data_IF_769704406087
#
_entry.id   IF_769704406087
#
_cell.length_a   1.000
_cell.length_b   1.000
_cell.length_c   1.000
_cell.angle_alpha   90.00
_cell.angle_beta   90.00
_cell.angle_gamma   90.00
#
_symmetry.space_group_name_H-M   'P 1'
#
loop_
_entity.id
_entity.type
_entity.pdbx_description
1 polymer ?
#
# COMPACT_ATOMS: atom_id res chain seq x y z
N UNK A 1 7.22 21.19 3.82
CA UNK A 1 7.07 20.03 3.15
C UNK A 1 6.68 20.73 1.77
N UNK A 2 7.20 19.60 0.80
CA UNK A 2 6.92 20.43 -0.76
C UNK A 2 5.55 19.86 -0.94
N UNK A 3 5.07 20.08 -2.33
CA UNK A 3 3.84 20.22 -2.94
C UNK A 3 4.28 18.39 -3.73
N UNK A 4 3.33 17.66 -3.54
CA UNK A 4 3.45 16.24 -4.77
C UNK A 4 3.10 16.89 -5.61
N UNK A 5 3.11 16.57 -7.18
CA UNK A 5 2.19 16.90 -7.72
C UNK A 5 2.50 15.28 -8.74
N UNK A 6 1.21 15.18 -8.84
CA UNK A 6 0.83 13.58 -9.36
C UNK A 6 1.16 13.70 -11.05
N UNK A 7 1.38 14.74 -11.80
CA UNK A 7 1.02 15.00 -13.35
C UNK A 7 2.45 15.93 -13.21
N UNK A 8 3.58 15.20 -13.13
CA UNK A 8 4.96 16.22 -13.45
C UNK A 8 5.08 15.85 -15.12
N UNK A 9 5.19 17.34 -14.99
CA UNK A 9 5.67 18.05 -16.70
C UNK A 9 7.24 17.82 -17.08
N UNK A 10 7.32 17.83 -18.26
CA UNK A 10 8.89 17.28 -18.29
C UNK A 10 9.17 16.02 -18.39
N UNK A 11 8.64 15.10 -17.80
CA UNK A 11 9.48 13.85 -17.67
C UNK A 11 10.42 13.16 -19.16
N UNK A 12 11.29 12.98 -18.72
CA UNK A 12 12.08 11.97 -20.41
C UNK A 12 11.03 10.77 -20.29
N UNK A 13 11.24 10.66 -21.58
CA UNK A 13 10.14 9.72 -21.92
C UNK A 13 11.21 8.30 -22.84
N UNK A 14 12.38 8.52 -22.55
CA UNK A 14 13.12 7.68 -22.95
C UNK A 14 13.24 7.39 -24.37
N UNK A 15 13.54 8.33 -25.42
CA UNK A 15 12.85 7.70 -26.40
C UNK A 15 11.52 7.14 -27.22
N UNK A 16 10.75 7.69 -26.46
CA UNK A 16 9.66 7.09 -26.95
C UNK A 16 8.76 5.28 -25.94
N UNK A 17 9.94 5.25 -24.88
CA UNK A 17 9.92 3.91 -24.76
C UNK A 17 9.97 3.99 -22.92
N UNK A 18 9.56 5.28 -22.70
CA UNK A 18 9.37 5.14 -21.21
C UNK A 18 7.70 5.70 -21.33
N UNK A 19 6.98 5.12 -19.90
CA UNK A 19 5.28 6.21 -20.38
C UNK A 19 5.47 6.18 -18.75
N UNK A 20 4.58 7.63 -18.07
CA UNK A 20 4.58 8.04 -16.92
C UNK A 20 3.06 7.43 -16.69
N UNK A 21 2.89 6.80 -15.31
CA UNK A 21 0.97 6.62 -14.91
C UNK A 21 1.63 7.49 -13.53
N UNK A 22 0.07 7.94 -13.31
CA UNK A 22 -0.03 8.37 -12.02
C UNK A 22 0.06 7.52 -10.80
N UNK A 23 1.05 7.41 -9.69
CA UNK A 23 1.12 6.12 -9.18
C UNK A 23 -0.32 6.13 -8.31
N UNK A 24 -0.64 4.84 -7.98
CA UNK A 24 -2.43 4.47 -8.07
C UNK A 24 -2.11 4.19 -6.20
N UNK A 25 -1.43 4.60 -5.41
CA UNK A 25 -0.93 5.00 -3.99
C UNK A 25 0.61 5.45 -3.49
N UNK A 26 0.04 6.39 -2.74
CA UNK A 26 1.26 7.14 -1.65
C UNK A 26 0.97 7.02 -0.01
N UNK A 27 2.07 7.25 0.91
CA UNK A 27 2.14 7.32 2.17
C UNK A 27 2.50 9.01 1.94
N UNK A 28 1.45 9.78 2.10
CA UNK A 28 1.93 11.45 2.61
C UNK A 28 2.77 12.12 3.70
N UNK A 29 2.53 11.20 4.61
CA UNK A 29 3.46 11.19 5.70
C UNK A 29 4.40 9.98 5.65
N UNK A 30 6.01 10.29 5.42
CA UNK A 30 6.68 9.05 5.15
C UNK A 30 6.52 8.06 7.06
N UNK A 31 6.47 6.62 6.37
CA UNK A 31 5.92 6.01 7.38
C UNK A 31 7.50 5.13 7.73
N UNK A 32 8.23 5.10 6.95
CA UNK A 32 9.52 4.20 6.52
C UNK A 32 8.86 2.26 6.34
N UNK A 33 8.07 2.53 5.73
CA UNK A 33 7.91 1.09 4.99
C UNK A 33 9.27 0.56 5.23
N UNK A 34 9.42 -1.10 5.54
CA UNK A 34 10.63 -2.18 5.39
C UNK A 34 10.20 -3.01 4.90
N UNK A 35 8.91 -4.07 4.92
CA UNK A 35 8.58 -4.83 3.93
C UNK A 35 6.96 -5.00 3.62
N UNK A 36 7.30 -5.70 2.54
CA UNK A 36 5.46 -5.90 1.13
C UNK A 36 5.75 -7.61 1.18
N UNK A 37 4.32 -7.84 1.75
CA UNK A 37 4.44 -9.12 1.66
C UNK A 37 3.29 -9.54 1.41
N UNK A 38 2.92 -10.18 -0.15
CA UNK A 38 1.10 -10.67 -0.52
C UNK A 38 1.41 -12.28 0.72
N UNK A 39 -0.18 -12.35 1.06
CA UNK A 39 -0.17 -13.54 1.64
C UNK A 39 -0.77 -14.79 1.00
N UNK A 40 -0.37 -15.32 0.29
CA UNK A 40 -1.38 -16.03 -0.69
C UNK A 40 -1.30 -17.64 0.24
N UNK A 41 -1.62 -17.19 1.32
CA UNK A 41 -2.07 -18.75 2.24
C UNK A 41 -3.25 -18.52 3.63
N UNK A 42 -3.54 -19.86 4.03
CA UNK A 42 -4.89 -19.10 4.81
C UNK A 42 -4.11 -19.44 6.48
N UNK A 43 -2.76 -19.12 6.66
CA UNK A 43 -2.24 -19.74 7.85
C UNK A 43 -2.26 -18.68 9.33
N UNK A 44 -2.94 -17.68 8.65
CA UNK A 44 -3.52 -16.38 9.31
C UNK A 44 -5.24 -16.84 9.63
N UNK A 45 -5.79 -17.49 8.92
CA UNK A 45 -7.11 -17.64 9.03
C UNK A 45 -7.40 -17.30 7.31
N UNK A 46 -8.65 -17.26 6.98
CA UNK A 46 -8.91 -17.58 5.67
C UNK A 46 -9.73 -15.95 5.76
N UNK A 47 -9.54 -15.44 6.27
CA UNK A 47 -10.13 -13.97 5.72
C UNK A 47 -9.21 -12.70 5.59
N UNK A 48 -7.88 -13.83 5.55
CA UNK A 48 -6.61 -13.02 5.29
C UNK A 48 -5.87 -13.38 3.95
N UNK A 49 -6.38 -14.41 3.63
CA UNK A 49 -5.91 -15.14 2.34
C UNK A 49 -6.02 -13.91 0.99
N UNK A 50 -5.03 -13.90 0.33
CA UNK A 50 -4.42 -12.94 -0.77
C UNK A 50 -4.54 -12.05 -0.41
N UNK A 51 -4.19 -11.72 0.62
CA UNK A 51 -4.02 -9.82 1.17
C UNK A 51 -2.54 -9.53 1.34
N UNK A 52 -2.50 -7.97 1.13
CA UNK A 52 -1.11 -6.95 0.98
C UNK A 52 -0.88 -7.43 2.59
N UNK A 53 0.17 -7.39 2.94
CA UNK A 53 0.82 -6.36 4.20
C UNK A 53 2.05 -5.75 4.15
N UNK A 54 2.01 -4.84 4.76
CA UNK A 54 3.38 -3.68 4.66
C UNK A 54 3.20 -3.17 5.94
N UNK A 55 4.93 -3.34 6.61
CA UNK A 55 5.32 -3.37 7.81
C UNK A 55 6.31 -2.04 7.97
N UNK A 56 6.11 -0.73 8.87
CA UNK A 56 6.89 -0.14 9.50
C UNK A 56 7.89 0.01 10.52
N UNK A 57 8.93 0.19 9.76
CA UNK A 57 10.19 1.01 11.30
C UNK A 57 9.78 1.89 12.08
N UNK A 58 9.17 2.71 12.14
CA UNK A 58 9.37 4.09 12.90
C UNK A 58 8.43 3.75 14.67
N UNK A 59 7.38 3.13 13.84
CA UNK A 59 6.22 2.78 14.84
C UNK A 59 5.62 1.34 15.02
N UNK A 60 6.74 0.87 14.17
CA UNK A 60 6.27 -0.93 14.26
C UNK A 60 4.76 -1.38 13.74
N UNK A 61 3.72 -0.73 13.38
CA UNK A 61 2.66 -1.18 12.27
C UNK A 61 3.01 -2.38 11.04
N UNK A 62 1.76 -2.63 11.34
CA UNK A 62 1.55 -3.44 10.31
C UNK A 62 -0.09 -3.60 9.56
N UNK A 63 0.10 -2.73 8.61
CA UNK A 63 -0.92 -2.29 7.59
C UNK A 63 -1.28 -3.75 6.89
N UNK A 64 -2.57 -3.36 6.80
CA UNK A 64 -3.36 -5.21 5.98
C UNK A 64 -4.22 -4.40 5.10
N UNK A 65 -3.86 -4.81 3.18
CA UNK A 65 -4.69 -4.39 2.59
C UNK A 65 -5.66 -5.65 2.04
N UNK A 66 -6.85 -5.17 2.45
CA UNK A 66 -7.83 -6.56 1.23
C UNK A 66 -7.82 -6.61 0.02
N UNK A 67 -7.46 -7.61 -1.12
CA UNK A 67 -6.84 -7.33 -2.55
C UNK A 67 -8.15 -8.49 -2.99
N UNK A 68 -9.73 -7.49 -2.92
CA UNK A 68 -10.59 -8.53 -3.73
C UNK A 68 -10.58 -8.79 -4.85
N UNK A 69 -10.44 -9.65 -5.63
CA UNK A 69 -10.16 -10.18 -6.90
C UNK A 69 -11.37 -8.99 -8.15
N UNK A 70 -11.83 -8.63 -7.60
CA UNK A 70 -13.01 -7.25 -8.24
C UNK A 70 -12.50 -6.38 -9.05
N UNK A 71 -11.27 -5.63 -8.14
CA UNK A 71 -10.71 -4.41 -8.65
C UNK A 71 -9.24 -4.43 -9.10
N UNK A 72 -9.22 -5.06 -9.91
CA UNK A 72 -8.11 -4.70 -10.98
C UNK A 72 -7.62 -3.23 -11.49
N UNK A 73 -8.66 -2.35 -10.79
CA UNK A 73 -8.35 -1.09 -11.00
C UNK A 73 -8.28 -0.84 -9.36
N UNK A 74 -7.07 -0.56 -9.16
CA UNK A 74 -6.59 0.45 -7.85
C UNK A 74 -6.81 1.85 -7.87
N UNK A 75 -7.97 1.99 -7.95
CA UNK A 75 -8.27 3.56 -7.62
C UNK A 75 -8.57 4.01 -6.00
N UNK A 76 -7.64 4.22 -5.02
CA UNK A 76 -7.29 4.48 -3.93
C UNK A 76 -7.31 5.89 -3.41
N UNK A 77 -8.57 6.21 -4.09
CA UNK A 77 -8.95 8.16 -3.94
C UNK A 77 -9.57 7.97 -2.31
N UNK A 78 -8.48 8.22 -1.94
CA UNK A 78 -8.71 8.06 -0.42
C UNK A 78 -10.04 9.78 -0.33
N UNK A 79 -11.24 9.47 0.37
CA UNK A 79 -11.93 10.13 1.59
C UNK A 79 -12.65 8.28 1.75
N UNK A 80 -12.25 8.14 3.24
CA UNK A 80 -12.86 6.87 4.12
C UNK A 80 -12.88 5.57 2.87
N UNK A 81 -11.95 4.56 3.42
CA UNK A 81 -12.27 3.68 4.71
C UNK A 81 -11.90 2.96 5.06
N UNK A 82 -10.43 3.27 5.64
CA UNK A 82 -9.48 2.57 6.54
C UNK A 82 -10.20 1.80 7.09
N UNK A 83 -10.88 0.68 7.46
CA UNK A 83 -11.53 0.01 8.50
C UNK A 83 -10.14 -0.47 9.11
N UNK A 84 -9.62 0.08 10.11
CA UNK A 84 -8.99 -0.55 11.41
C UNK A 84 -9.49 -1.41 11.76
N UNK A 85 -9.14 -2.73 11.08
CA UNK A 85 -9.42 -3.77 11.96
C UNK A 85 -8.38 -4.20 12.74
N UNK A 86 -8.24 -3.97 13.80
CA UNK A 86 -7.25 -4.54 14.93
C UNK A 86 -6.07 -4.66 14.76
N UNK A 87 -5.21 -4.10 15.55
CA UNK A 87 -4.23 -4.13 16.06
C UNK A 87 -4.09 -5.72 16.14
N UNK A 88 -3.39 -6.36 15.39
CA UNK A 88 -2.70 -7.61 15.62
C UNK A 88 -1.39 -7.41 15.75
N UNK A 89 -0.23 -7.11 17.04
CA UNK A 89 -0.04 -7.96 17.65
C UNK A 89 0.69 -7.65 18.53
N UNK A 90 0.08 -8.60 19.76
CA UNK A 90 0.66 -8.64 21.20
C UNK A 90 1.83 -9.99 20.70
N UNK A 91 2.88 -9.49 19.87
CA UNK A 91 3.83 -10.61 19.91
C UNK A 91 4.56 -10.53 21.50
N UNK A 92 4.39 -11.77 22.35
CA UNK A 92 4.84 -12.29 23.57
C UNK A 92 5.98 -11.74 23.98
N UNK A 93 6.13 -11.01 25.04
CA UNK A 93 7.01 -11.69 26.32
C UNK A 93 5.92 -11.11 27.49
#
# INVERSE_FOLDING_TARGET
MGTVSLHPENLNDFIGSGRYSCPEFIWYNPVCVTSLTFLDSNKLGKQYQNDLFVGDFHTGNLYHFDLDEKEQNFLLIVPLRIRLLTIIVNLTK
#
